data_IF_820010548151
#
_entry.id   IF_820010548151
#
_cell.length_a   1.000
_cell.length_b   1.000
_cell.length_c   1.000
_cell.angle_alpha   90.00
_cell.angle_beta   90.00
_cell.angle_gamma   90.00
#
_symmetry.space_group_name_H-M   'P 1'
#
loop_
_entity.id
_entity.type
_entity.pdbx_description
1 polymer ?
#
# COMPACT_ATOMS: atom_id res chain seq x y z
N UNK A 1 11.31 -34.57 -58.21
CA UNK A 1 12.29 -33.41 -58.31
C UNK A 1 10.77 -32.64 -56.80
N UNK A 2 11.51 -32.79 -55.74
CA UNK A 2 10.27 -32.08 -54.78
C UNK A 2 11.08 -31.29 -53.99
N UNK A 3 10.52 -29.86 -54.40
CA UNK A 3 11.39 -28.38 -53.81
C UNK A 3 10.90 -28.18 -52.68
N UNK A 4 12.12 -28.10 -51.65
CA UNK A 4 11.81 -28.23 -50.58
C UNK A 4 11.30 -25.89 -50.40
N UNK A 5 10.07 -25.48 -49.72
CA UNK A 5 10.14 -24.25 -49.49
C UNK A 5 10.96 -24.42 -48.01
N UNK A 6 11.98 -23.68 -47.72
CA UNK A 6 12.06 -23.17 -46.80
C UNK A 6 11.14 -21.95 -45.83
N UNK A 7 10.69 -22.14 -45.20
CA UNK A 7 10.12 -20.85 -44.86
C UNK A 7 10.83 -19.96 -43.49
N UNK A 8 11.78 -19.07 -43.99
CA UNK A 8 11.99 -18.71 -42.42
C UNK A 8 11.47 -17.42 -41.95
N UNK A 9 11.06 -17.70 -40.62
CA UNK A 9 10.57 -17.32 -39.48
C UNK A 9 11.26 -16.05 -38.89
N UNK A 10 10.44 -14.67 -39.43
CA UNK A 10 11.44 -13.58 -39.05
C UNK A 10 10.75 -13.09 -37.66
N UNK A 11 11.56 -13.90 -36.31
CA UNK A 11 11.36 -13.26 -35.35
C UNK A 11 11.43 -11.77 -34.66
N UNK A 12 10.68 -11.03 -34.94
CA UNK A 12 10.26 -9.46 -34.75
C UNK A 12 10.63 -9.77 -32.68
N UNK A 13 11.79 -9.13 -32.09
CA UNK A 13 11.66 -8.95 -30.96
C UNK A 13 11.13 -8.04 -30.94
N UNK A 14 9.97 -7.35 -30.18
CA UNK A 14 9.73 -5.96 -29.87
C UNK A 14 10.68 -5.43 -29.06
N UNK A 15 11.01 -4.43 -28.95
CA UNK A 15 12.36 -3.58 -28.47
C UNK A 15 11.92 -2.67 -27.27
N UNK A 16 10.38 -3.31 -26.59
CA UNK A 16 9.75 -2.44 -25.40
C UNK A 16 10.53 -2.87 -24.13
N UNK A 17 11.02 -3.97 -23.88
CA UNK A 17 11.38 -4.38 -22.84
C UNK A 17 12.65 -3.57 -22.16
N UNK A 18 13.07 -2.80 -23.34
CA UNK A 18 14.31 -1.74 -22.74
C UNK A 18 14.80 -0.95 -21.84
N UNK A 19 13.45 0.24 -22.52
CA UNK A 19 12.65 0.92 -21.62
C UNK A 19 12.03 0.81 -20.12
N UNK A 20 11.79 -0.27 -20.03
CA UNK A 20 10.92 -0.02 -18.85
C UNK A 20 11.76 -0.11 -17.49
N UNK A 21 13.03 -1.35 -18.13
CA UNK A 21 14.18 -1.76 -17.20
C UNK A 21 14.59 -0.52 -16.77
N UNK A 22 15.08 0.47 -17.96
CA UNK A 22 15.69 1.88 -17.53
C UNK A 22 15.10 2.69 -16.49
N UNK A 23 14.14 2.87 -16.46
CA UNK A 23 13.36 3.44 -15.43
C UNK A 23 13.77 3.38 -13.75
N UNK A 24 13.86 1.96 -13.74
CA UNK A 24 13.63 1.52 -12.31
C UNK A 24 15.69 1.12 -11.51
N UNK A 25 16.18 1.08 -13.07
CA UNK A 25 17.70 1.73 -12.66
C UNK A 25 18.14 2.67 -12.34
N UNK A 26 17.66 3.65 -13.38
CA UNK A 26 17.03 5.58 -12.67
C UNK A 26 17.00 5.80 -11.64
N UNK A 27 15.92 5.11 -11.07
CA UNK A 27 15.34 5.73 -9.57
C UNK A 27 16.08 4.71 -8.94
N UNK A 28 17.05 3.65 -9.15
CA UNK A 28 17.78 2.95 -7.70
C UNK A 28 19.06 3.99 -7.25
N UNK A 29 19.24 4.73 -7.51
CA UNK A 29 20.39 5.80 -7.29
C UNK A 29 19.84 6.33 -6.21
N UNK A 30 18.40 6.51 -6.00
CA UNK A 30 17.49 7.21 -4.90
C UNK A 30 16.96 6.50 -3.84
N UNK A 31 17.41 5.18 -4.23
CA UNK A 31 17.15 4.14 -2.56
C UNK A 31 18.15 4.44 -1.91
N UNK A 32 17.17 4.54 -0.53
CA UNK A 32 18.14 4.82 1.19
C UNK A 32 18.03 3.20 1.19
N UNK A 33 19.47 3.18 1.97
CA UNK A 33 19.80 2.23 2.48
C UNK A 33 18.96 2.15 4.23
N UNK A 34 18.43 0.70 4.61
CA UNK A 34 17.99 0.90 6.02
C UNK A 34 19.34 0.87 6.65
N UNK A 35 19.04 1.78 8.17
CA UNK A 35 20.15 1.87 9.42
C UNK A 35 19.65 0.40 9.55
N UNK A 36 20.93 -0.28 10.36
CA UNK A 36 20.86 -1.10 11.36
C UNK A 36 19.79 -1.11 12.47
N UNK A 37 19.05 -2.16 12.92
CA UNK A 37 17.52 -1.57 13.85
C UNK A 37 18.12 -2.07 15.10
N UNK A 38 17.30 -1.08 15.42
CA UNK A 38 17.77 -0.78 16.98
C UNK A 38 16.51 -1.38 17.96
N UNK A 39 16.57 -1.41 19.05
CA UNK A 39 15.79 -2.22 20.21
C UNK A 39 14.02 -1.42 19.83
N UNK A 40 13.66 -2.32 19.73
CA UNK A 40 12.03 -2.00 19.06
C UNK A 40 11.21 -1.37 18.03
N UNK A 41 12.35 -1.47 17.03
CA UNK A 41 12.09 -1.88 15.68
C UNK A 41 11.34 -2.33 15.15
N UNK A 42 11.05 -2.78 13.74
CA UNK A 42 10.51 -4.31 13.06
C UNK A 42 11.32 -5.72 13.20
N UNK A 43 12.43 -4.90 12.13
CA UNK A 43 13.92 -5.95 12.11
C UNK A 43 14.42 -6.44 13.13
N UNK A 44 14.21 -5.57 14.18
CA UNK A 44 15.02 -5.97 15.50
C UNK A 44 14.51 -7.35 16.07
N UNK A 45 12.98 -7.23 15.97
CA UNK A 45 12.52 -8.45 16.62
C UNK A 45 11.59 -9.57 15.66
N UNK A 46 12.17 -9.48 14.34
CA UNK A 46 11.71 -10.09 13.48
C UNK A 46 13.05 -10.35 12.49
N UNK A 47 12.82 -11.69 12.06
CA UNK A 47 13.84 -12.26 10.89
C UNK A 47 13.25 -12.49 9.99
N UNK A 48 13.37 -11.55 8.92
CA UNK A 48 12.63 -11.49 7.89
C UNK A 48 13.95 -11.79 6.24
N UNK A 49 13.43 -12.79 5.44
CA UNK A 49 13.86 -13.13 4.63
C UNK A 49 13.75 -12.28 2.85
N UNK A 50 13.40 -11.04 3.74
CA UNK A 50 13.05 -10.46 1.74
C UNK A 50 12.44 -11.08 1.07
N UNK A 51 12.18 -10.22 0.01
CA UNK A 51 11.33 -10.81 -1.07
C UNK A 51 12.19 -10.15 -2.48
N UNK A 52 13.52 -10.91 -3.21
CA UNK A 52 13.92 -10.37 -4.14
C UNK A 52 12.92 -10.75 -5.55
N UNK A 53 12.80 -9.75 -6.58
CA UNK A 53 12.38 -9.97 -7.84
C UNK A 53 11.77 -11.16 -8.72
N UNK A 54 12.90 -11.75 -8.36
CA UNK A 54 12.58 -13.49 -8.34
C UNK A 54 11.97 -14.04 -8.20
N UNK A 55 11.99 -14.29 -6.73
CA UNK A 55 11.18 -14.36 -5.91
C UNK A 55 9.65 -14.19 -5.79
N UNK A 56 9.41 -12.57 -6.15
CA UNK A 56 8.36 -12.04 -6.51
C UNK A 56 7.47 -12.43 -7.81
N UNK A 57 8.16 -12.80 -8.71
CA UNK A 57 7.55 -13.12 -10.20
C UNK A 57 7.33 -14.57 -9.91
N UNK A 58 8.15 -15.56 -9.03
CA UNK A 58 7.51 -16.98 -8.74
C UNK A 58 6.21 -16.98 -7.75
N UNK A 59 6.26 -16.00 -7.23
CA UNK A 59 4.83 -16.14 -6.03
C UNK A 59 3.14 -15.56 -6.68
N UNK A 60 2.72 -15.68 -6.48
CA UNK A 60 1.18 -15.75 -6.53
C UNK A 60 1.40 -14.08 -6.39
N UNK A 61 1.06 -13.36 -7.49
CA UNK A 61 0.89 -11.84 -7.30
C UNK A 61 -0.37 -11.47 -8.53
N UNK A 62 -0.93 -9.96 -8.25
CA UNK A 62 -2.81 -10.13 -8.66
C UNK A 62 -2.18 -8.80 -9.97
N UNK A 63 -2.77 -9.17 -11.32
CA UNK A 63 -2.87 -8.68 -12.62
C UNK A 63 -4.01 -8.21 -12.58
N UNK A 64 -4.54 -7.07 -12.82
CA UNK A 64 -5.54 -6.78 -13.35
C UNK A 64 -6.16 -7.26 -14.52
N UNK A 65 -7.62 -7.54 -14.50
CA UNK A 65 -8.21 -7.79 -15.44
C UNK A 65 -9.51 -7.33 -15.81
N UNK A 66 -10.62 -7.03 -17.07
CA UNK A 66 -11.57 -6.56 -17.09
C UNK A 66 -12.37 -6.57 -16.01
N UNK A 67 -12.34 -7.81 -15.65
CA UNK A 67 -13.55 -8.45 -14.56
C UNK A 67 -12.64 -7.82 -13.04
N UNK A 68 -11.38 -7.68 -12.98
CA UNK A 68 -10.61 -7.07 -11.34
C UNK A 68 -10.03 -6.25 -11.69
N UNK A 69 -10.19 -5.02 -11.81
CA UNK A 69 -9.58 -3.73 -11.92
C UNK A 69 -9.81 -2.49 -10.68
N UNK A 70 -10.80 -2.45 -10.02
CA UNK A 70 -11.59 -1.24 -9.13
C UNK A 70 -11.10 -1.78 -7.54
N UNK A 71 -9.79 -0.76 -6.80
CA UNK A 71 -9.92 -1.14 -5.46
C UNK A 71 -10.92 -0.41 -4.80
N UNK A 72 -11.56 -0.93 -4.41
CA UNK A 72 -12.54 -0.47 -2.78
C UNK A 72 -12.12 0.07 -1.50
N UNK A 73 -12.73 1.24 -1.07
CA UNK A 73 -12.45 1.72 0.51
C UNK A 73 -14.01 1.28 1.04
N UNK A 74 -13.52 0.80 2.42
CA UNK A 74 -15.13 0.79 2.84
C UNK A 74 -15.01 1.25 4.34
N UNK A 75 -15.07 2.13 4.48
CA UNK A 75 -14.82 2.69 5.90
C UNK A 75 -16.28 2.48 6.83
N UNK A 76 -15.59 1.90 8.01
CA UNK A 76 -16.23 1.16 8.88
C UNK A 76 -15.84 1.87 10.22
N UNK A 77 -17.55 2.85 10.52
CA UNK A 77 -17.23 3.51 11.72
C UNK A 77 -18.04 4.86 11.39
N UNK A 78 -17.75 5.78 12.65
CA UNK A 78 -18.40 6.64 12.91
C UNK A 78 -17.03 7.72 12.49
N UNK A 79 -17.08 8.78 11.61
CA UNK A 79 -16.30 9.46 10.71
C UNK A 79 -16.12 11.25 11.14
N UNK A 80 -15.00 12.27 12.06
CA UNK A 80 -15.27 13.48 11.83
C UNK A 80 -14.87 13.56 10.20
N UNK A 81 -15.71 15.41 10.25
CA UNK A 81 -15.36 15.88 9.09
C UNK A 81 -13.67 15.80 8.67
N UNK A 82 -12.90 15.73 9.34
CA UNK A 82 -11.33 15.83 8.80
C UNK A 82 -11.13 14.49 8.35
N UNK A 83 -11.65 13.44 9.57
CA UNK A 83 -11.50 12.19 8.79
C UNK A 83 -12.26 11.66 7.50
N UNK A 84 -12.95 11.74 7.44
CA UNK A 84 -13.70 11.86 5.93
C UNK A 84 -13.06 12.55 5.06
N UNK A 85 -12.26 13.59 5.11
CA UNK A 85 -11.16 14.29 4.53
C UNK A 85 -10.48 13.23 4.08
N UNK A 86 -9.94 12.87 5.15
CA UNK A 86 -8.38 11.69 4.56
C UNK A 86 -8.85 10.91 4.15
N UNK A 87 -9.94 10.18 4.25
CA UNK A 87 -10.27 8.57 3.31
C UNK A 87 -10.68 9.18 2.21
N UNK A 88 -11.19 10.67 1.66
CA UNK A 88 -11.02 11.01 0.05
C UNK A 88 -10.09 11.10 -0.62
N UNK A 89 -8.87 11.93 0.25
CA UNK A 89 -7.66 11.77 -0.10
C UNK A 89 -6.46 10.70 -0.44
N UNK A 90 -7.20 9.45 0.48
CA UNK A 90 -6.38 8.08 0.37
C UNK A 90 -6.81 7.77 -0.79
N UNK A 91 -8.46 7.55 -0.74
CA UNK A 91 -8.60 7.44 -2.12
C UNK A 91 -8.22 7.67 -3.36
N UNK A 92 -7.70 9.23 -3.48
CA UNK A 92 -7.14 9.61 -4.58
C UNK A 92 -6.01 9.21 -4.65
N UNK A 93 -5.31 9.14 -3.39
CA UNK A 93 -3.91 8.95 -3.86
C UNK A 93 -3.66 7.40 -3.82
N UNK A 94 -4.15 6.46 -3.35
CA UNK A 94 -4.53 5.11 -3.73
C UNK A 94 -4.93 4.66 -5.49
N UNK A 95 -5.03 5.92 -6.16
CA UNK A 95 -6.15 5.57 -7.43
C UNK A 95 -4.45 5.81 -8.23
N UNK A 96 -3.87 6.80 -7.90
CA UNK A 96 -2.57 7.62 -8.35
C UNK A 96 -1.90 6.38 -8.24
N UNK A 97 -1.20 5.96 -6.98
CA UNK A 97 -0.32 4.92 -6.73
C UNK A 97 -0.76 3.70 -7.09
N UNK A 98 -1.81 2.91 -7.61
CA UNK A 98 -1.83 1.81 -8.17
C UNK A 98 -1.98 2.04 -9.66
N UNK A 99 -2.32 3.31 -10.21
CA UNK A 99 -2.85 3.64 -11.14
C UNK A 99 -4.48 3.09 -11.75
N UNK A 100 -5.51 2.27 -10.85
CA UNK A 100 -6.98 1.81 -10.90
C UNK A 100 -7.63 2.28 -10.49
N UNK A 101 -8.65 2.50 -11.00
CA UNK A 101 -10.04 2.96 -10.08
C UNK A 101 -10.37 2.95 -8.85
N UNK A 102 -10.40 3.58 -8.14
CA UNK A 102 -10.52 3.36 -6.40
C UNK A 102 -12.09 3.99 -6.34
N UNK A 103 -12.79 3.36 -5.28
CA UNK A 103 -13.94 3.95 -5.05
C UNK A 103 -14.11 3.29 -4.00
N UNK A 104 -15.19 4.49 -3.22
CA UNK A 104 -15.35 4.51 -1.39
C UNK A 104 -16.93 4.22 -1.64
N UNK A 105 -17.09 2.41 -1.01
CA UNK A 105 -18.49 2.04 -0.44
C UNK A 105 -19.16 3.00 0.28
N UNK A 106 -20.22 2.57 0.56
CA UNK A 106 -20.74 3.01 1.52
C UNK A 106 -20.63 2.80 3.21
N UNK A 107 -20.69 3.51 3.86
CA UNK A 107 -19.98 3.91 5.06
C UNK A 107 -20.71 2.42 6.29
N UNK A 108 -20.13 1.71 6.91
CA UNK A 108 -20.71 0.63 7.59
C UNK A 108 -20.77 0.87 9.19
N UNK A 109 -21.48 0.91 9.78
CA UNK A 109 -21.62 1.22 11.47
C UNK A 109 -20.68 0.30 12.57
N UNK A 110 -20.00 0.78 13.20
CA UNK A 110 -19.22 -0.08 14.03
C UNK A 110 -20.19 -1.23 14.36
N UNK A 111 -21.22 -1.05 14.42
CA UNK A 111 -22.13 -2.13 15.39
C UNK A 111 -22.14 -3.38 14.61
N UNK A 112 -21.79 -3.33 13.35
CA UNK A 112 -21.41 -5.10 12.74
C UNK A 112 -20.19 -5.45 13.22
N UNK A 113 -19.34 -5.25 14.47
CA UNK A 113 -18.60 -5.61 15.04
C UNK A 113 -19.56 -6.32 16.22
N UNK A 114 -19.40 -7.27 16.72
CA UNK A 114 -20.06 -8.11 17.94
C UNK A 114 -18.83 -7.79 19.31
N UNK A 115 -19.48 -8.13 20.29
CA UNK A 115 -18.13 -7.79 21.23
C UNK A 115 -17.60 -8.95 21.57
N UNK A 116 -17.68 -10.11 20.92
CA UNK A 116 -16.58 -11.22 20.80
C UNK A 116 -15.57 -10.47 20.02
N UNK A 117 -15.70 -9.67 19.23
CA UNK A 117 -14.58 -9.26 18.37
C UNK A 117 -14.20 -7.64 18.88
N UNK A 118 -14.37 -7.33 19.95
CA UNK A 118 -13.83 -6.11 21.02
C UNK A 118 -13.12 -6.29 22.21
N UNK A 119 -12.26 -5.26 22.60
CA UNK A 119 -11.57 -5.66 23.67
C UNK A 119 -11.80 -3.56 24.28
N UNK A 120 -11.36 -3.94 25.24
CA UNK A 120 -10.74 -2.36 26.05
C UNK A 120 -9.39 -2.69 26.24
N UNK A 121 -8.61 -1.72 25.24
CA UNK A 121 -6.94 -1.74 25.11
C UNK A 121 -6.53 -1.88 26.63
N UNK A 122 -5.15 -1.56 26.23
CA UNK A 122 -4.26 -0.95 27.85
C UNK A 122 -4.58 0.56 27.93
N UNK A 123 -4.80 1.21 26.88
CA UNK A 123 -4.84 2.83 27.11
C UNK A 123 -5.79 2.91 27.15
N UNK A 124 -7.03 2.09 27.66
CA UNK A 124 -8.69 2.07 27.84
C UNK A 124 -8.92 2.64 27.05
N UNK A 125 -9.38 2.28 25.91
CA UNK A 125 -9.98 2.24 24.20
C UNK A 125 -10.62 1.50 23.72
N UNK A 126 -11.15 1.23 23.23
CA UNK A 126 -11.68 0.04 22.41
C UNK A 126 -10.83 0.18 21.22
N UNK A 127 -11.16 -1.57 21.02
CA UNK A 127 -9.98 -1.62 19.84
C UNK A 127 -10.99 -3.00 19.11
N UNK A 128 -11.12 -3.11 17.71
CA UNK A 128 -11.42 -4.44 17.46
C UNK A 128 -10.81 -5.15 16.54
N UNK A 129 -11.05 -6.26 16.68
CA UNK A 129 -10.01 -7.23 16.29
C UNK A 129 -10.16 -7.76 14.70
N UNK A 130 -8.91 -7.09 14.01
CA UNK A 130 -8.88 -6.69 12.81
C UNK A 130 -9.15 -8.35 11.64
N UNK A 131 -8.68 -9.52 12.08
CA UNK A 131 -9.20 -10.35 11.46
C UNK A 131 -10.99 -10.63 11.40
N UNK A 132 -11.27 -10.30 12.68
CA UNK A 132 -13.04 -10.50 12.66
C UNK A 132 -13.11 -9.20 11.03
N UNK A 133 -12.78 -8.80 10.97
CA UNK A 133 -13.13 -7.03 10.09
C UNK A 133 -12.81 -7.63 8.71
N UNK A 134 -11.92 -8.26 8.68
CA UNK A 134 -11.30 -9.40 7.06
C UNK A 134 -12.11 -10.43 7.01
N UNK A 135 -12.69 -11.41 7.77
CA UNK A 135 -12.78 -12.68 7.24
C UNK A 135 -14.53 -12.27 7.47
N UNK A 136 -15.05 -11.67 8.45
CA UNK A 136 -16.66 -11.53 8.73
C UNK A 136 -17.01 -10.51 8.30
N UNK A 137 -16.46 -9.24 7.51
CA UNK A 137 -17.00 -8.07 6.88
C UNK A 137 -16.35 -8.15 5.67
N UNK A 138 -15.39 -8.31 5.05
CA UNK A 138 -15.01 -7.67 3.98
C UNK A 138 -14.98 -8.67 2.77
N UNK A 139 -14.87 -9.49 3.44
CA UNK A 139 -14.82 -10.75 2.69
C UNK A 139 -16.64 -10.93 2.30
N UNK A 140 -17.41 -10.34 2.80
CA UNK A 140 -18.69 -10.70 1.96
C UNK A 140 -18.74 -9.26 1.25
N UNK A 141 -18.16 -8.18 1.09
CA UNK A 141 -18.27 -7.26 0.36
C UNK A 141 -17.73 -7.83 -1.14
N UNK A 142 -18.35 -8.22 -2.63
CA UNK A 142 -18.31 -8.62 -3.89
C UNK A 142 -18.80 -7.55 -4.79
N UNK A 143 -18.02 -5.61 -4.35
CA UNK A 143 -18.88 -5.30 -5.23
C UNK A 143 -18.30 -5.37 -6.79
N UNK A 144 -18.89 -5.34 -7.91
CA UNK A 144 -18.23 -5.65 -9.41
C UNK A 144 -17.06 -5.16 -9.60
N UNK A 145 -15.96 -5.73 -10.36
CA UNK A 145 -15.17 -5.30 -10.53
C UNK A 145 -13.60 -5.28 -9.38
N UNK A 146 -14.01 -5.92 -8.51
CA UNK A 146 -13.30 -5.72 -7.43
C UNK A 146 -11.84 -6.82 -7.62
N UNK A 147 -10.88 -5.48 -7.89
CA UNK A 147 -9.85 -6.24 -7.59
C UNK A 147 -9.31 -6.45 -5.75
N UNK A 148 -9.15 -5.28 -5.06
CA UNK A 148 -8.82 -5.40 -3.42
C UNK A 148 -10.43 -4.57 -2.52
N UNK A 149 -10.37 -4.87 -1.36
CA UNK A 149 -11.30 -4.08 -0.79
C UNK A 149 -9.93 -3.88 0.68
N UNK A 150 -9.96 -2.70 0.66
CA UNK A 150 -9.40 -1.80 2.41
C UNK A 150 -10.91 -1.42 2.94
N UNK A 151 -10.27 -1.89 4.18
CA UNK A 151 -11.22 -1.02 5.50
C UNK A 151 -10.88 -0.17 5.97
N UNK A 152 -11.46 0.81 6.30
CA UNK A 152 -10.73 2.39 6.80
C UNK A 152 -12.00 2.10 8.27
N UNK A 153 -10.63 2.22 9.36
CA UNK A 153 -11.38 2.20 10.62
C UNK A 153 -11.16 3.61 11.41
N UNK A 154 -12.27 4.24 12.31
CA UNK A 154 -11.35 5.46 13.00
C UNK A 154 -10.92 4.63 14.65
N UNK A 155 -11.70 3.16 14.67
CA UNK A 155 -11.07 2.67 15.93
C UNK A 155 -10.07 1.96 16.11
N UNK A 156 -9.20 1.59 16.87
CA UNK A 156 -8.26 1.27 17.28
C UNK A 156 -8.42 -0.61 16.95
N UNK A 157 -7.22 -1.16 16.67
CA UNK A 157 -7.20 -2.46 16.03
C UNK A 157 -6.50 -3.51 16.78
N UNK A 158 -6.81 -4.56 16.97
CA UNK A 158 -5.72 -6.07 17.86
C UNK A 158 -5.88 -6.50 16.57
N UNK A 159 -4.56 -7.65 16.44
CA UNK A 159 -4.18 -8.75 15.56
C UNK A 159 -4.62 -10.28 16.27
N UNK A 160 -4.57 -10.49 17.43
CA UNK A 160 -4.80 -11.23 18.16
C UNK A 160 -4.34 -11.04 19.83
N UNK A 161 -5.24 -11.71 21.07
CA UNK A 161 -4.68 -11.35 22.07
C UNK A 161 -3.70 -11.43 22.90
N UNK A 162 -2.67 -11.89 22.48
CA UNK A 162 -1.18 -11.76 22.60
C UNK A 162 -0.22 -10.62 22.21
N UNK A 163 -0.60 -9.43 21.05
CA UNK A 163 -0.35 -8.43 20.06
C UNK A 163 -1.08 -7.30 21.11
N UNK A 164 -0.66 -6.30 21.33
CA UNK A 164 -0.92 -4.97 21.93
C UNK A 164 -1.89 -4.11 20.79
N UNK A 165 -1.32 -4.18 19.35
CA UNK A 165 -2.19 -3.29 18.28
C UNK A 165 -1.30 -3.55 17.04
N UNK A 166 -2.32 -2.79 16.19
CA UNK A 166 -1.99 -3.20 14.67
C UNK A 166 -2.30 -1.90 14.17
N UNK A 167 -1.73 -0.77 13.08
CA UNK A 167 -1.99 -0.29 12.33
C UNK A 167 -3.09 -0.72 11.24
N UNK A 168 -2.25 -1.41 10.72
CA UNK A 168 -3.54 -2.45 9.81
C UNK A 168 -3.33 -3.88 9.56
N UNK A 169 -3.88 -4.49 8.87
CA UNK A 169 -3.76 -5.27 8.49
C UNK A 169 -4.20 -6.53 7.10
N UNK A 170 -3.72 -7.03 6.44
CA UNK A 170 -3.65 -7.67 5.36
C UNK A 170 -3.87 -9.41 4.90
N UNK A 171 -4.81 -9.70 4.16
CA UNK A 171 -4.63 -10.81 3.65
C UNK A 171 -4.49 -10.53 1.85
N UNK A 172 -3.61 -11.51 1.46
CA UNK A 172 -2.95 -11.20 0.39
C UNK A 172 -3.78 -12.58 -0.08
N UNK A 173 -4.59 -13.41 -0.16
CA UNK A 173 -5.07 -14.77 -0.55
C UNK A 173 -6.20 -13.92 -0.82
N UNK A 174 -6.88 -13.26 0.07
CA UNK A 174 -8.14 -12.85 0.13
C UNK A 174 -8.75 -11.35 -0.49
N UNK A 175 -7.45 -10.87 -0.48
CA UNK A 175 -7.41 -9.09 -1.16
C UNK A 175 -8.65 -8.25 -0.24
N UNK A 176 -8.03 -8.37 1.03
CA UNK A 176 -8.65 -7.71 1.84
C UNK A 176 -7.53 -7.32 3.28
N UNK A 177 -8.13 -5.87 3.45
CA UNK A 177 -6.92 -5.87 5.02
C UNK A 177 -7.82 -4.11 5.36
N UNK A 178 -7.47 -4.18 6.32
CA UNK A 178 -7.89 -2.76 7.07
C UNK A 178 -7.05 -2.31 7.92
N UNK A 179 -7.17 -0.39 7.45
CA UNK A 179 -6.17 0.10 8.46
C UNK A 179 -6.68 1.11 9.14
N UNK A 180 -6.51 1.22 10.41
CA UNK A 180 -7.20 2.18 11.54
C UNK A 180 -6.30 3.95 11.52
N UNK A 181 -7.44 4.56 11.91
CA UNK A 181 -6.89 5.75 11.99
C UNK A 181 -6.79 6.56 13.20
N UNK A 182 -6.87 5.51 14.08
CA UNK A 182 -6.68 5.87 15.64
C UNK A 182 -5.76 6.13 16.47
N UNK A 183 -4.48 5.54 15.95
CA UNK A 183 -3.22 6.16 16.73
C UNK A 183 -2.31 6.68 15.58
N UNK A 184 -2.92 6.92 14.29
CA UNK A 184 -2.10 7.85 13.18
C UNK A 184 -2.82 9.37 13.82
N UNK A 185 -3.54 9.60 14.52
CA UNK A 185 -4.05 10.88 14.48
C UNK A 185 -3.16 11.78 15.23
N UNK A 186 -2.71 10.97 16.43
CA UNK A 186 -1.91 11.31 17.72
C UNK A 186 -2.94 11.78 18.69
N UNK A 187 -3.88 10.69 19.65
CA UNK A 187 -5.05 11.36 20.23
C UNK A 187 -6.10 11.60 19.49
N UNK A 188 -6.46 12.81 19.25
CA UNK A 188 -7.41 13.68 18.02
C UNK A 188 -6.53 14.19 16.86
N UNK A 189 -7.70 13.96 15.79
CA UNK A 189 -7.22 14.71 14.96
C UNK A 189 -7.78 16.53 14.63
N UNK A 190 -7.11 17.02 14.26
CA UNK A 190 -7.35 18.35 14.06
C UNK A 190 -6.58 18.97 12.80
N UNK A 191 -6.74 20.31 12.30
CA UNK A 191 -5.94 21.10 11.29
C UNK A 191 -4.74 21.23 11.50
N UNK A 192 -3.94 21.12 12.98
CA UNK A 192 -2.58 20.99 13.09
C UNK A 192 -1.80 19.90 12.85
N UNK A 193 -2.40 18.76 12.94
CA UNK A 193 -2.14 17.24 12.73
C UNK A 193 -2.72 16.56 11.54
N UNK A 194 -3.26 17.24 10.77
CA UNK A 194 -4.14 16.79 9.82
C UNK A 194 -3.20 16.08 8.51
N UNK A 195 -2.32 16.87 8.17
CA UNK A 195 -1.30 16.32 7.32
C UNK A 195 -0.36 15.23 7.83
N UNK A 196 -0.11 15.40 9.14
CA UNK A 196 0.93 14.33 9.14
C UNK A 196 -0.18 12.96 9.97
N UNK A 197 -1.27 12.75 10.08
CA UNK A 197 -1.97 11.96 9.97
C UNK A 197 -2.23 11.69 8.65
N UNK A 198 -2.27 12.24 7.39
CA UNK A 198 -2.51 11.56 6.54
C UNK A 198 -1.82 11.31 5.86
N UNK A 199 -0.52 11.93 5.98
CA UNK A 199 0.89 11.00 5.58
C UNK A 199 0.86 9.80 6.04
N UNK A 200 0.80 9.37 7.54
CA UNK A 200 0.78 8.13 8.18
C UNK A 200 -0.07 7.41 7.39
N UNK A 201 -1.64 7.76 7.21
CA UNK A 201 -2.55 7.05 6.63
C UNK A 201 -1.97 6.68 5.41
N UNK A 202 -1.97 7.33 4.25
CA UNK A 202 -1.01 7.17 2.90
C UNK A 202 -0.07 6.09 3.25
N UNK A 203 0.71 5.88 4.17
CA UNK A 203 1.99 4.49 4.30
C UNK A 203 1.38 3.60 4.34
N UNK A 204 0.35 3.63 5.22
CA UNK A 204 -0.37 2.41 6.41
C UNK A 204 -1.12 1.59 5.33
N UNK A 205 -1.82 2.40 4.25
CA UNK A 205 -2.57 1.71 3.57
C UNK A 205 -2.27 1.81 2.02
N UNK A 206 -1.07 2.38 1.24
CA UNK A 206 -0.63 1.68 0.53
C UNK A 206 0.02 0.34 0.90
N UNK A 207 0.83 0.45 1.98
CA UNK A 207 1.54 -1.02 2.55
C UNK A 207 0.81 -2.34 2.38
N UNK A 208 -0.24 -1.77 3.09
CA UNK A 208 -1.36 -3.27 3.12
C UNK A 208 -1.80 -3.43 2.01
N UNK A 209 -2.38 -2.69 0.38
CA UNK A 209 -2.76 -2.71 -0.40
C UNK A 209 -1.77 -3.57 -1.00
N UNK A 210 0.04 -3.07 -0.66
CA UNK A 210 1.10 -3.96 -1.26
C UNK A 210 0.90 -4.80 -1.22
N UNK A 211 0.60 -5.62 -0.06
CA UNK A 211 0.34 -7.24 0.56
C UNK A 211 -0.53 -7.81 -0.27
N UNK A 212 -1.65 -7.07 -0.33
CA UNK A 212 -2.65 -7.49 -1.58
C UNK A 212 -2.29 -7.78 -2.72
N UNK A 213 -0.92 -6.98 -3.28
CA UNK A 213 -0.41 -7.04 -4.63
C UNK A 213 0.48 -7.89 -5.09
N UNK A 214 0.76 -8.52 -3.37
CA UNK A 214 1.77 -9.68 -3.53
C UNK A 214 3.21 -9.01 -3.13
N UNK A 215 3.60 -7.97 -2.36
CA UNK A 215 4.65 -7.38 -1.80
C UNK A 215 4.91 -8.03 -0.39
N UNK A 216 5.91 -8.41 -0.25
CA UNK A 216 6.22 -8.83 0.94
C UNK A 216 7.05 -7.59 1.86
N UNK A 217 7.15 -7.45 3.10
CA UNK A 217 8.12 -6.53 3.75
C UNK A 217 9.50 -6.41 2.88
N UNK A 218 9.82 -4.92 3.14
CA UNK A 218 11.39 -4.62 2.39
C UNK A 218 12.10 -4.47 3.14
N UNK A 219 12.89 -5.43 3.60
CA UNK A 219 13.94 -5.02 3.89
C UNK A 219 15.93 -4.45 3.22
N UNK A 220 15.44 -4.14 2.42
CA UNK A 220 16.60 -3.40 1.57
C UNK A 220 16.88 -2.47 1.48
N UNK A 221 15.44 -1.13 1.72
CA UNK A 221 15.99 -0.22 1.65
C UNK A 221 14.61 0.45 2.22
N UNK A 222 14.33 1.97 2.18
CA UNK A 222 13.69 2.51 3.11
C UNK A 222 12.28 2.88 1.89
N UNK A 223 11.60 1.89 2.27
CA UNK A 223 10.37 1.39 1.34
C UNK A 223 9.08 1.92 2.50
N UNK A 224 7.58 2.11 1.80
CA UNK A 224 6.69 1.91 1.59
C UNK A 224 6.44 0.66 2.12
N UNK A 225 7.08 -0.01 2.31
CA UNK A 225 6.32 -1.44 2.38
C UNK A 225 7.87 -2.29 3.54
N UNK A 226 8.17 -1.60 4.16
CA UNK A 226 9.05 -1.66 5.25
C UNK A 226 8.29 -1.75 6.58
N UNK A 227 8.32 -3.14 7.19
CA UNK A 227 7.28 -3.49 8.44
C UNK A 227 7.83 -2.30 9.56
N UNK A 228 6.44 -2.20 10.49
CA UNK A 228 6.86 -0.92 11.72
C UNK A 228 5.73 -1.91 12.62
N UNK A 229 6.41 -1.52 14.14
CA UNK A 229 6.25 -1.86 15.22
C UNK A 229 5.31 -0.78 15.81
N UNK A 230 6.18 1.01 15.60
CA UNK A 230 5.80 1.96 16.17
C UNK A 230 5.72 3.25 15.48
N UNK A 231 4.76 4.16 15.65
CA UNK A 231 4.81 5.59 14.98
C UNK A 231 5.80 6.49 14.96
N UNK A 232 7.13 6.18 15.92
CA UNK A 232 8.55 6.82 15.55
C UNK A 232 8.48 5.88 14.17
N UNK A 233 8.71 4.37 13.83
CA UNK A 233 9.32 4.32 13.08
C UNK A 233 9.03 4.41 11.35
N UNK A 234 6.83 4.43 11.90
CA UNK A 234 6.35 5.02 10.59
C UNK A 234 6.45 6.15 10.04
N UNK A 235 7.00 7.06 10.65
CA UNK A 235 7.05 8.20 10.58
C UNK A 235 9.13 8.62 9.72
N UNK A 236 9.41 7.68 10.04
CA UNK A 236 11.12 7.34 9.38
C UNK A 236 11.21 6.59 8.06
N UNK A 237 10.17 5.65 8.42
CA UNK A 237 9.92 4.86 7.10
C UNK A 237 9.61 6.18 5.46
N UNK A 238 9.71 5.31 4.58
CA UNK A 238 9.18 6.49 3.29
C UNK A 238 7.70 6.04 2.78
N UNK A 239 6.96 6.93 2.12
CA UNK A 239 6.34 6.59 1.07
C UNK A 239 6.50 6.22 0.14
N UNK A 240 7.55 5.99 -0.38
CA UNK A 240 7.89 5.60 -1.88
C UNK A 240 8.44 4.44 -1.80
N UNK A 241 7.60 3.19 -2.69
CA UNK A 241 8.47 2.21 -3.12
C UNK A 241 10.12 2.02 -3.60
N UNK A 242 10.69 1.61 -2.77
CA UNK A 242 12.37 1.69 -3.37
C UNK A 242 12.20 1.12 -5.20
N UNK A 243 13.12 1.15 -5.79
CA UNK A 243 13.33 0.50 -7.26
C UNK A 243 12.61 -0.80 -7.50
N UNK A 244 13.16 -1.74 -6.60
CA UNK A 244 12.54 -2.92 -6.51
C UNK A 244 11.30 -3.42 -6.15
N UNK A 245 10.75 -2.49 -5.27
CA UNK A 245 9.63 -2.94 -5.04
C UNK A 245 8.61 -2.07 -6.07
N UNK A 246 8.93 -1.02 -6.95
CA UNK A 246 8.36 -0.76 -8.00
C UNK A 246 8.31 -1.89 -8.60
N UNK A 247 9.27 -2.01 -9.31
CA UNK A 247 9.33 -3.20 -10.13
C UNK A 247 8.39 -3.97 -9.81
N UNK A 248 8.77 -4.68 -9.06
CA UNK A 248 7.70 -5.50 -8.77
C UNK A 248 6.52 -5.55 -8.59
N UNK A 249 5.62 -4.76 -8.29
CA UNK A 249 4.65 -4.18 -8.50
C UNK A 249 4.13 -3.73 -10.06
N UNK A 250 4.89 -3.21 -10.53
CA UNK A 250 4.61 -2.62 -11.74
C UNK A 250 4.87 -3.84 -13.18
N UNK A 251 5.55 -5.11 -12.62
CA UNK A 251 5.18 -5.83 -13.38
C UNK A 251 3.89 -6.92 -13.83
N UNK A 252 3.28 -6.87 -12.58
CA UNK A 252 1.73 -7.31 -12.25
C UNK A 252 0.77 -6.20 -12.79
N UNK A 253 0.68 -4.85 -12.45
CA UNK A 253 -0.35 -3.78 -12.88
C UNK A 253 0.02 -3.18 -13.99
N UNK A 254 1.34 -3.10 -14.66
CA UNK A 254 1.50 -1.99 -15.94
C UNK A 254 1.63 -0.83 -16.03
N UNK A 255 1.06 -0.25 -14.86
CA UNK A 255 1.30 0.93 -14.86
C UNK A 255 2.30 2.09 -15.41
N UNK A 256 2.20 3.56 -15.94
CA UNK A 256 2.80 4.35 -16.17
C UNK A 256 3.83 5.13 -15.51
N UNK A 257 4.71 4.83 -15.33
CA UNK A 257 5.85 5.44 -14.59
C UNK A 257 6.00 6.68 -14.48
N UNK A 258 5.88 7.49 -15.91
CA UNK A 258 5.82 8.81 -16.27
C UNK A 258 4.41 9.71 -15.61
N UNK A 259 3.55 9.11 -15.60
CA UNK A 259 2.23 9.71 -15.35
C UNK A 259 2.06 8.99 -13.93
N UNK A 260 2.25 8.17 -13.51
CA UNK A 260 2.34 8.12 -11.46
C UNK A 260 2.76 8.60 -10.63
N UNK A 261 4.13 9.14 -11.53
CA UNK A 261 5.18 9.49 -10.72
C UNK A 261 4.83 11.49 -10.77
N UNK A 262 4.56 12.17 -11.93
CA UNK A 262 4.08 13.11 -12.29
C UNK A 262 2.46 13.72 -11.35
N UNK A 263 1.34 12.55 -11.45
CA UNK A 263 0.41 12.23 -10.71
C UNK A 263 0.95 12.30 -9.01
N UNK A 264 1.82 11.68 -8.57
CA UNK A 264 1.91 11.62 -7.14
C UNK A 264 2.33 12.86 -6.85
N UNK A 265 3.93 13.72 -7.34
CA UNK A 265 3.92 15.14 -7.03
C UNK A 265 2.80 16.08 -6.87
N UNK A 266 2.36 15.90 -8.02
CA UNK A 266 1.29 17.29 -8.07
C UNK A 266 -0.14 16.82 -6.80
N UNK A 267 0.00 15.44 -6.42
CA UNK A 267 -1.43 15.15 -5.36
C UNK A 267 -0.34 15.68 -4.43
N UNK A 268 1.06 15.40 -3.95
CA UNK A 268 2.02 15.73 -2.39
C UNK A 268 1.86 16.98 -2.62
N UNK A 269 2.08 18.18 -3.48
CA UNK A 269 2.46 19.26 -3.81
C UNK A 269 0.81 19.62 -3.40
N UNK A 270 -0.30 20.11 -3.46
CA UNK A 270 -1.37 20.32 -3.33
C UNK A 270 -1.70 19.87 -2.30
N UNK A 271 -1.57 19.14 -1.75
CA UNK A 271 -1.55 18.28 -0.09
C UNK A 271 -0.48 19.14 1.42
N UNK A 272 0.35 20.11 0.85
CA UNK A 272 1.20 20.42 1.37
C UNK A 272 2.18 18.82 2.26
N UNK A 273 2.07 18.28 1.06
CA UNK A 273 3.32 16.89 1.68
C UNK A 273 4.43 16.85 1.31
N UNK A 274 4.83 17.47 1.78
CA UNK A 274 6.40 18.47 1.16
C UNK A 274 7.89 17.17 0.86
N UNK A 275 7.66 16.68 2.24
CA UNK A 275 8.82 15.46 2.43
C UNK A 275 8.21 14.19 1.21
N UNK A 276 7.26 14.35 1.00
CA UNK A 276 6.63 12.82 0.02
C UNK A 276 6.97 13.59 -1.54
N UNK A 277 6.54 14.98 -1.81
CA UNK A 277 6.97 16.08 -2.91
C UNK A 277 8.69 15.53 -3.63
N UNK A 278 9.21 15.72 -2.25
CA UNK A 278 10.64 15.75 -2.80
C UNK A 278 11.18 14.24 -3.20
N UNK A 279 10.87 12.96 -2.37
CA UNK A 279 11.11 11.76 -2.79
C UNK A 279 10.49 11.53 -4.36
N UNK A 280 9.73 12.15 -4.83
CA UNK A 280 8.71 12.17 -6.13
C UNK A 280 9.48 13.12 -7.49
N UNK A 281 10.38 14.08 -6.99
CA UNK A 281 10.79 15.48 -7.64
C UNK A 281 12.51 14.43 -7.49
N UNK A 282 13.02 13.88 -6.66
CA UNK A 282 14.18 12.90 -6.74
C UNK A 282 14.05 12.15 -8.02
N UNK A 283 13.17 11.21 -7.94
CA UNK A 283 12.91 10.28 -9.36
C UNK A 283 12.30 10.77 -10.31
N UNK A 284 11.91 12.42 -10.60
CA UNK A 284 11.88 12.43 -11.84
C UNK A 284 12.51 13.37 -12.67
N UNK A 285 14.01 13.65 -11.80
CA UNK A 285 15.45 14.10 -11.94
C UNK A 285 16.33 12.99 -12.29
N UNK A 286 16.42 11.87 -11.74
CA UNK A 286 16.63 10.82 -12.02
C UNK A 286 16.58 10.18 -13.58
N UNK A 287 15.22 10.07 -13.93
CA UNK A 287 14.88 9.97 -15.18
C UNK A 287 14.79 10.60 -16.16
N UNK A 288 14.98 9.64 -17.55
CA UNK A 288 15.27 10.22 -18.57
C UNK A 288 13.72 9.72 -19.60
N UNK A 289 12.40 11.01 -19.08
CA UNK A 289 11.30 10.26 -19.63
C UNK A 289 11.28 11.52 -21.27
#
# INVERSE_FOLDING_TARGET
MRKLFLLVIVLFYSCNSNKENAYFEDIKENDVALAPPAPGDWLYDRDEKGQSFEKFMKSKHIIPTKEANIIYLKPIGSFTALQTKQIELTREYLQIYFQLDTKILETASNNIIPDHARRIGREEQEQLLAGYILDSVLKKDKPLNRIAVMGLTELDLFPSSSWNYVFGLASYTQKIGVSSIYRLQDEKLTEANFNLCLSRLLKVSSHELGHMFGLAHCIEANCAMNGTNSIPETDEHSIRLCSNCQKKINSGLKYDNKKRLNELAAYFKRNNLMRELQLMKSDLASTRF
#
